data_IF_350255795525
#
_entry.id   IF_350255795525
#
_cell.length_a   1.000
_cell.length_b   1.000
_cell.length_c   1.000
_cell.angle_alpha   90.00
_cell.angle_beta   90.00
_cell.angle_gamma   90.00
#
_symmetry.space_group_name_H-M   'P 1'
#
loop_
_entity.id
_entity.type
_entity.pdbx_description
1 polymer ?
#
# COMPACT_ATOMS: atom_id res chain seq x y z
N UNK A 1 8.69 1.98 8.94
CA UNK A 1 8.74 2.83 8.33
C UNK A 1 9.88 3.62 7.68
N UNK A 2 10.35 2.59 6.25
CA UNK A 2 11.70 2.78 5.77
C UNK A 2 11.94 4.45 5.45
N UNK A 3 12.70 4.48 4.21
CA UNK A 3 13.08 6.07 3.38
C UNK A 3 11.48 6.15 2.53
N UNK A 4 10.42 5.58 2.70
CA UNK A 4 9.15 5.49 1.82
C UNK A 4 8.73 7.22 1.98
N UNK A 5 9.16 7.68 2.98
CA UNK A 5 7.78 8.99 2.84
C UNK A 5 8.76 10.24 2.15
N UNK A 6 9.92 10.01 1.82
CA UNK A 6 11.33 11.07 2.05
C UNK A 6 11.33 10.52 0.20
N UNK A 7 11.10 9.14 -0.36
CA UNK A 7 11.27 8.75 -1.64
C UNK A 7 10.34 9.54 -2.20
N UNK A 8 8.85 8.96 -1.46
CA UNK A 8 7.44 9.43 -2.27
C UNK A 8 7.91 11.40 -2.51
N UNK A 9 8.21 11.89 -1.67
CA UNK A 9 8.64 13.26 -1.97
C UNK A 9 9.28 13.74 -3.01
N UNK A 10 10.37 12.93 -2.72
CA UNK A 10 11.67 13.31 -3.46
C UNK A 10 10.83 13.14 -5.66
N UNK A 11 10.64 11.93 -5.80
CA UNK A 11 10.07 11.37 -7.05
C UNK A 11 8.15 12.48 -7.36
N UNK A 12 7.59 12.38 -6.00
CA UNK A 12 6.09 13.63 -6.31
C UNK A 12 7.20 15.27 -6.85
N UNK A 13 7.85 15.18 -6.22
CA UNK A 13 8.85 16.78 -6.94
C UNK A 13 9.47 16.46 -8.17
N UNK A 14 10.18 15.69 -8.58
CA UNK A 14 10.63 15.48 -9.47
C UNK A 14 9.87 15.14 -10.88
N UNK A 15 8.52 14.83 -10.29
CA UNK A 15 7.44 14.64 -11.33
C UNK A 15 6.65 16.05 -11.48
N UNK A 16 6.37 17.29 -10.35
CA UNK A 16 5.96 18.29 -10.55
C UNK A 16 6.98 18.98 -11.61
N UNK A 17 8.41 18.61 -11.41
CA UNK A 17 9.22 19.50 -12.33
C UNK A 17 9.72 18.83 -13.59
N UNK A 18 8.89 18.12 -14.27
CA UNK A 18 8.64 17.10 -15.33
C UNK A 18 7.08 17.82 -16.03
N UNK A 19 6.90 17.98 -15.08
CA UNK A 19 5.03 18.32 -15.59
C UNK A 19 5.43 20.11 -16.32
N UNK A 20 6.11 20.98 -15.30
CA UNK A 20 6.38 22.21 -15.61
C UNK A 20 7.31 22.65 -16.63
N UNK A 21 7.88 21.35 -17.46
CA UNK A 21 8.90 21.40 -18.19
C UNK A 21 8.13 20.77 -19.52
N UNK A 22 7.54 20.44 -19.46
CA UNK A 22 6.37 19.36 -20.49
C UNK A 22 6.59 18.09 -21.00
N UNK A 23 8.04 17.79 -19.92
CA UNK A 23 8.16 16.21 -19.94
C UNK A 23 7.28 15.22 -19.46
N UNK A 24 6.48 14.79 -19.88
CA UNK A 24 5.48 13.69 -19.67
C UNK A 24 5.49 12.29 -19.93
N UNK A 25 6.14 12.09 -20.34
CA UNK A 25 6.84 10.69 -20.15
C UNK A 25 7.36 10.46 -18.48
N UNK A 26 8.19 11.74 -18.21
CA UNK A 26 9.36 11.64 -17.48
C UNK A 26 8.21 12.05 -16.03
N UNK A 27 7.29 12.67 -16.36
CA UNK A 27 6.32 13.12 -15.34
C UNK A 27 5.45 11.75 -14.69
N UNK A 28 5.18 10.76 -15.84
CA UNK A 28 4.68 9.64 -15.11
C UNK A 28 5.34 8.56 -15.16
N UNK A 29 6.60 8.07 -15.28
CA UNK A 29 7.47 7.31 -14.61
C UNK A 29 8.11 7.58 -12.71
N UNK A 30 8.10 9.02 -12.97
CA UNK A 30 8.71 9.34 -11.38
C UNK A 30 6.98 9.14 -10.68
N UNK A 31 5.95 10.05 -11.19
CA UNK A 31 4.47 8.97 -10.68
C UNK A 31 4.61 7.84 -10.08
N UNK A 32 5.07 7.22 -11.35
CA UNK A 32 4.80 5.36 -10.83
C UNK A 32 6.02 4.84 -9.44
N UNK A 33 7.14 5.99 -9.87
CA UNK A 33 8.10 5.71 -8.03
C UNK A 33 6.91 6.34 -7.11
N UNK A 34 6.99 7.55 -7.10
CA UNK A 34 6.14 8.50 -6.06
C UNK A 34 5.24 7.60 -5.71
N UNK A 35 3.91 7.11 -6.51
CA UNK A 35 2.89 6.03 -6.03
C UNK A 35 3.06 4.63 -5.71
N UNK A 36 4.43 3.79 -6.33
CA UNK A 36 4.58 2.99 -5.59
C UNK A 36 5.40 3.21 -4.26
N UNK A 37 5.95 4.37 -3.62
CA UNK A 37 6.38 4.58 -2.26
C UNK A 37 5.24 4.93 -1.18
N UNK A 38 3.90 5.64 -1.90
CA UNK A 38 3.27 5.86 -1.15
C UNK A 38 2.14 4.44 -0.80
N UNK A 39 1.94 3.66 -1.76
CA UNK A 39 0.84 2.50 -1.55
C UNK A 39 1.75 1.46 -0.77
N UNK A 40 2.82 1.08 -1.01
CA UNK A 40 3.65 0.08 -0.12
C UNK A 40 3.48 0.00 1.23
N UNK A 41 3.66 0.89 2.22
CA UNK A 41 3.01 0.83 3.44
C UNK A 41 1.93 1.21 3.67
N UNK A 42 0.68 1.70 2.49
CA UNK A 42 -0.58 0.61 2.85
C UNK A 42 -0.85 -0.82 3.25
N UNK A 43 0.06 -1.43 2.65
CA UNK A 43 0.07 -3.09 2.80
C UNK A 43 0.65 -2.88 4.27
N UNK A 44 -0.25 -3.68 4.93
CA UNK A 44 0.28 -4.08 6.68
C UNK A 44 1.34 -4.57 6.93
N UNK A 45 2.53 -5.43 5.93
CA UNK A 45 3.40 -5.84 6.27
C UNK A 45 4.37 -5.09 6.26
N UNK A 46 3.97 -3.75 5.47
CA UNK A 46 5.18 -2.22 5.32
C UNK A 46 4.29 -1.61 6.25
N UNK A 47 3.83 -1.55 7.17
CA UNK A 47 2.90 -0.29 7.93
C UNK A 47 4.02 0.14 8.97
N UNK A 48 3.69 0.71 9.88
CA UNK A 48 4.11 0.99 11.04
C UNK A 48 3.98 -0.03 11.85
N UNK A 49 2.78 -1.17 12.01
CA UNK A 49 2.76 -2.06 12.52
C UNK A 49 4.13 -3.28 11.92
N UNK A 50 4.54 -3.58 11.45
CA UNK A 50 5.33 -4.33 10.94
C UNK A 50 7.14 -4.01 11.57
N UNK A 51 6.94 -2.77 12.13
CA UNK A 51 8.79 -2.17 12.62
C UNK A 51 9.00 -2.88 13.98
N UNK A 52 7.69 -3.56 14.45
CA UNK A 52 8.40 -4.64 15.69
C UNK A 52 8.63 -5.80 15.67
N UNK A 53 8.99 -6.05 14.61
CA UNK A 53 9.76 -7.72 14.43
C UNK A 53 10.77 -7.56 13.54
N UNK A 54 11.88 -6.52 14.07
CA UNK A 54 13.27 -6.64 13.60
C UNK A 54 14.29 -6.74 14.69
N UNK A 55 14.11 -7.24 15.75
CA UNK A 55 14.93 -7.42 16.91
C UNK A 55 15.45 -8.60 17.37
N UNK A 56 15.34 -9.69 16.06
CA UNK A 56 16.24 -11.01 15.85
C UNK A 56 15.84 -11.51 14.59
N UNK A 57 16.42 -13.11 13.96
CA UNK A 57 16.49 -13.66 13.52
C UNK A 57 15.46 -14.07 12.62
N UNK A 58 14.55 -14.54 13.71
CA UNK A 58 13.42 -15.69 13.73
C UNK A 58 12.03 -14.59 13.23
N UNK A 59 11.75 -13.65 14.02
CA UNK A 59 10.81 -12.48 13.62
C UNK A 59 11.25 -11.86 12.16
N UNK A 60 12.68 -11.75 11.98
CA UNK A 60 12.73 -10.86 10.06
C UNK A 60 12.68 -12.08 9.46
N UNK A 61 12.62 -13.40 9.61
CA UNK A 61 12.83 -15.31 8.35
C UNK A 61 10.93 -14.84 8.47
N UNK A 62 10.00 -15.33 9.91
CA UNK A 62 8.71 -14.65 9.69
C UNK A 62 8.31 -13.70 8.97
N UNK A 63 8.61 -12.84 9.53
CA UNK A 63 7.72 -11.66 8.16
C UNK A 63 8.07 -11.65 7.03
N UNK A 64 9.11 -11.96 6.70
CA UNK A 64 9.30 -12.34 4.78
C UNK A 64 8.37 -13.32 4.25
N UNK A 65 8.48 -14.51 5.23
CA UNK A 65 7.72 -15.91 4.53
C UNK A 65 5.50 -15.21 4.78
N UNK A 66 5.90 -14.82 5.83
CA UNK A 66 4.11 -14.11 6.03
C UNK A 66 3.75 -13.09 4.93
N UNK A 67 4.69 -11.72 4.76
CA UNK A 67 4.59 -11.38 4.28
C UNK A 67 4.78 -11.45 2.27
N UNK A 68 5.51 -12.29 1.90
CA UNK A 68 5.38 -12.95 0.51
C UNK A 68 4.16 -13.73 0.23
N UNK A 69 3.97 -14.29 1.37
CA UNK A 69 2.37 -15.20 1.68
C UNK A 69 1.26 -14.15 1.30
N UNK A 70 1.23 -13.41 1.68
CA UNK A 70 -0.04 -12.05 2.02
C UNK A 70 0.00 -11.30 0.53
N UNK A 71 1.11 -11.12 -0.09
CA UNK A 71 1.34 -10.23 -1.10
C UNK A 71 0.75 -10.99 -2.25
N UNK A 72 1.42 -12.30 -2.00
CA UNK A 72 1.01 -13.50 -3.18
C UNK A 72 -0.55 -13.52 -3.22
N UNK A 73 -1.24 -14.33 -2.24
CA UNK A 73 -3.09 -14.03 -1.82
C UNK A 73 -3.65 -13.12 -2.82
N UNK A 74 -2.60 -11.64 -2.09
CA UNK A 74 -3.61 -10.29 -2.73
C UNK A 74 -3.60 -10.16 -4.14
N UNK A 75 -2.49 -10.65 -4.65
CA UNK A 75 -2.41 -10.75 -6.23
C UNK A 75 -3.29 -11.77 -6.76
N UNK A 76 -3.18 -13.40 -6.14
CA UNK A 76 -4.50 -14.10 -6.81
C UNK A 76 -5.24 -13.87 -7.15
N UNK A 77 -6.06 -12.67 -6.02
CA UNK A 77 -7.17 -12.31 -5.56
C UNK A 77 -7.68 -10.87 -6.60
N UNK A 78 -6.59 -10.78 -7.25
CA UNK A 78 -6.71 -9.25 -7.97
C UNK A 78 -7.47 -9.36 -9.16
N UNK A 79 -7.64 -9.95 -9.72
CA UNK A 79 -8.56 -9.95 -10.93
C UNK A 79 -10.25 -10.30 -10.54
N UNK A 80 -10.90 -9.78 -11.74
CA UNK A 80 -12.33 -10.26 -11.83
C UNK A 80 -12.15 -11.31 -12.04
N UNK A 81 -13.95 -12.12 -11.44
CA UNK A 81 -13.89 -13.72 -11.27
C UNK A 81 -13.57 -14.41 -10.34
N UNK A 82 -12.33 -14.15 -9.35
CA UNK A 82 -11.66 -14.42 -8.13
C UNK A 82 -13.04 -14.04 -6.91
N UNK A 83 -12.30 -14.89 -5.78
CA UNK A 83 -13.56 -15.44 -4.55
C UNK A 83 -13.55 -13.48 -4.17
N UNK A 84 -12.66 -12.68 -4.19
CA UNK A 84 -12.51 -11.20 -3.56
C UNK A 84 -12.46 -10.23 -4.39
N UNK A 85 -11.44 -10.71 -5.60
CA UNK A 85 -11.78 -8.82 -6.47
C UNK A 85 -11.00 -7.71 -6.19
N UNK A 86 -10.14 -8.35 -5.43
CA UNK A 86 -9.19 -6.94 -4.58
C UNK A 86 -9.47 -5.79 -6.29
N UNK A 87 -8.97 -5.79 -7.39
CA UNK A 87 -8.79 -5.03 -8.50
C UNK A 87 -10.36 -3.89 -8.57
N UNK A 88 -11.88 -4.62 -8.13
CA UNK A 88 -12.78 -3.60 -7.90
C UNK A 88 -12.68 -2.84 -6.71
N UNK A 89 -11.82 -2.89 -5.55
CA UNK A 89 -11.70 -1.86 -5.09
C UNK A 89 -10.91 -0.90 -5.61
N UNK A 90 -10.07 -0.87 -6.71
CA UNK A 90 -9.85 0.11 -6.84
C UNK A 90 -10.07 0.70 -8.13
N UNK A 91 -11.20 0.07 -9.03
CA UNK A 91 -11.75 0.65 -10.21
C UNK A 91 -13.09 0.79 -9.54
N UNK A 92 -13.55 0.75 -8.56
CA UNK A 92 -14.82 1.68 -8.20
C UNK A 92 -14.71 2.67 -7.39
N UNK A 93 -13.55 3.07 -6.77
CA UNK A 93 -13.06 3.78 -6.18
C UNK A 93 -13.26 5.65 -7.12
N UNK A 94 -14.36 6.19 -6.59
CA UNK A 94 -14.23 7.51 -7.24
C UNK A 94 -14.10 8.68 -6.06
N UNK A 95 -13.64 8.65 -4.86
CA UNK A 95 -13.02 9.66 -4.07
C UNK A 95 -11.84 9.93 -3.43
N UNK A 96 -11.22 10.75 -4.56
CA UNK A 96 -9.43 10.89 -3.70
C UNK A 96 -9.70 11.25 -2.27
N UNK A 97 -8.63 10.65 -1.89
CA UNK A 97 -8.07 11.73 -0.94
C UNK A 97 -7.11 12.86 -1.27
N UNK A 98 -7.31 13.87 -0.67
CA UNK A 98 -6.65 15.40 -1.30
C UNK A 98 -4.87 14.82 -0.36
N UNK A 99 -4.04 14.91 -1.77
CA UNK A 99 -2.55 15.03 -1.12
C UNK A 99 -2.39 16.45 -1.29
N UNK A 100 -1.40 16.84 0.16
CA UNK A 100 -0.78 18.64 0.21
C UNK A 100 0.19 18.35 0.50
N UNK A 101 0.51 17.24 0.92
CA UNK A 101 1.93 16.42 1.27
C UNK A 101 2.40 15.07 1.36
N UNK A 102 3.05 14.85 0.26
CA UNK A 102 3.27 13.30 -0.11
C UNK A 102 4.05 12.63 1.04
N UNK A 103 4.79 13.61 1.86
CA UNK A 103 5.38 12.46 3.13
C UNK A 103 4.28 12.18 3.98
N UNK A 104 3.47 13.27 4.28
CA UNK A 104 2.64 12.97 5.19
C UNK A 104 1.12 12.07 4.77
N UNK A 105 0.97 12.12 3.33
CA UNK A 105 0.26 10.87 2.86
C UNK A 105 0.54 9.12 3.01
N UNK A 106 1.72 9.31 2.59
CA UNK A 106 2.67 8.44 2.90
C UNK A 106 2.29 7.68 4.50
N UNK A 107 2.39 8.39 5.33
CA UNK A 107 2.84 8.27 6.80
C UNK A 107 1.48 7.95 6.97
N UNK A 108 -0.10 8.37 7.14
CA UNK A 108 -1.00 8.57 7.17
C UNK A 108 -1.36 7.14 6.71
N UNK A 109 -1.27 6.65 5.57
CA UNK A 109 -1.55 5.28 4.66
C UNK A 109 -1.17 4.27 5.08
N UNK A 110 0.07 4.49 5.77
CA UNK A 110 0.59 3.32 6.81
C UNK A 110 0.45 3.46 8.21
N UNK A 111 -0.57 4.39 8.25
CA UNK A 111 -0.99 4.02 9.83
C UNK A 111 -2.40 3.47 9.81
N UNK A 112 -2.90 3.81 8.74
CA UNK A 112 -4.54 3.51 8.33
C UNK A 112 -4.12 2.10 7.48
N UNK A 113 -2.77 1.13 7.41
CA UNK A 113 -2.93 -0.07 7.36
C UNK A 113 -2.34 -0.73 8.20
N UNK A 114 -1.62 -0.05 9.35
CA UNK A 114 -1.17 -0.80 10.68
C UNK A 114 -2.21 -1.17 11.55
N UNK A 115 -3.26 -0.22 11.36
CA UNK A 115 -4.30 -0.57 12.49
C UNK A 115 -5.08 -2.55 11.97
N UNK A 116 -4.72 -3.17 11.17
CA UNK A 116 -4.77 -4.78 10.20
C UNK A 116 -3.85 -5.08 10.42
N UNK A 117 -2.97 -5.21 11.37
CA UNK A 117 -1.38 -5.66 11.14
C UNK A 117 -1.78 -6.88 11.97
N UNK A 118 -1.96 -6.31 12.96
CA UNK A 118 -2.11 -7.45 14.37
C UNK A 118 -3.15 -8.47 14.06
N UNK A 119 -4.34 -8.67 13.45
CA UNK A 119 -5.48 -9.62 13.12
C UNK A 119 -5.26 -10.25 12.06
N UNK A 120 -4.32 -9.35 10.89
CA UNK A 120 -4.13 -10.36 9.82
C UNK A 120 -3.19 -11.24 9.65
N UNK A 121 -1.98 -10.52 10.79
CA UNK A 121 -0.88 -11.63 11.34
C UNK A 121 -1.28 -13.09 12.14
N UNK A 122 -1.65 -12.70 12.99
CA UNK A 122 -2.71 -13.63 13.94
C UNK A 122 -3.61 -14.59 12.98
N UNK A 123 -4.61 -14.27 12.06
CA UNK A 123 -4.99 -14.91 11.25
C UNK A 123 -3.92 -15.72 10.71
N UNK A 124 -3.36 -15.39 10.09
CA UNK A 124 -2.26 -16.03 8.67
C UNK A 124 -1.63 -17.25 10.15
N UNK A 125 -1.39 -17.35 10.81
CA UNK A 125 -0.93 -17.70 11.94
C UNK A 125 -1.43 -18.96 12.28
N UNK A 126 -2.16 -18.64 13.05
CA UNK A 126 -2.97 -19.38 13.61
C UNK A 126 -4.33 -20.13 13.03
N UNK A 127 -5.02 -19.76 11.67
CA UNK A 127 -5.73 -20.46 11.26
C UNK A 127 -4.97 -20.83 9.84
N UNK A 128 -4.95 -22.77 9.33
CA UNK A 128 -4.81 -22.61 8.00
C UNK A 128 -5.40 -22.42 6.97
N UNK A 129 -7.19 -21.82 7.35
CA UNK A 129 -7.44 -21.75 6.07
C UNK A 129 -7.92 -20.07 6.64
N UNK A 130 -6.94 -19.35 6.94
CA UNK A 130 -6.97 -17.63 7.05
C UNK A 130 -7.54 -17.10 5.72
N UNK A 131 -7.14 -17.58 4.35
CA UNK A 131 -7.17 -17.07 2.80
C UNK A 131 -9.23 -17.01 3.06
N UNK A 132 -9.64 -18.47 3.83
CA UNK A 132 -11.09 -17.47 3.63
C UNK A 132 -11.88 -16.92 4.70
N UNK A 133 -11.03 -16.15 5.73
CA UNK A 133 -11.81 -15.54 6.77
C UNK A 133 -11.94 -14.09 6.03
N UNK A 134 -13.16 -13.96 6.22
CA UNK A 134 -13.91 -13.07 5.89
C UNK A 134 -13.44 -11.54 6.35
N UNK A 135 -12.52 -11.11 7.49
CA UNK A 135 -12.24 -10.42 7.83
C UNK A 135 -11.01 -9.77 7.62
N UNK A 136 -10.07 -10.92 7.93
CA UNK A 136 -8.90 -10.79 7.24
C UNK A 136 -9.47 -10.01 5.36
N UNK A 137 -10.18 -10.45 4.40
CA UNK A 137 -10.36 -9.78 3.60
C UNK A 137 -11.11 -8.80 3.04
N UNK A 138 -12.06 -8.94 4.27
CA UNK A 138 -12.43 -7.35 4.52
C UNK A 138 -11.19 -6.43 4.86
N UNK A 139 -10.31 -6.33 5.78
CA UNK A 139 -9.33 -5.75 6.30
C UNK A 139 -8.19 -5.03 5.25
N UNK A 140 -8.02 -6.44 4.25
CA UNK A 140 -7.14 -6.46 3.29
C UNK A 140 -8.05 -5.39 2.04
N UNK A 141 -9.19 -5.47 1.72
CA UNK A 141 -10.37 -4.49 1.15
C UNK A 141 -10.03 -3.32 1.18
N UNK A 142 -9.76 -2.54 2.68
CA UNK A 142 -9.82 -1.63 3.24
C UNK A 142 -8.72 -1.11 3.08
N UNK A 143 -7.21 -1.55 2.92
CA UNK A 143 -5.53 -1.27 2.81
C UNK A 143 -5.87 -0.78 1.28
N UNK A 144 -6.10 -1.81 0.55
CA UNK A 144 -6.43 -1.61 -0.86
C UNK A 144 -7.12 -0.42 -1.57
N UNK A 145 -8.56 0.17 -0.65
CA UNK A 145 -9.47 0.81 -1.43
C UNK A 145 -8.48 2.05 -1.01
N UNK A 146 -7.92 2.60 0.68
CA UNK A 146 -7.55 3.46 0.67
C UNK A 146 -6.11 3.83 0.02
N UNK A 147 -4.93 2.98 0.04
CA UNK A 147 -4.00 3.21 -0.84
C UNK A 147 -4.66 3.68 -2.49
N UNK A 148 -5.69 3.28 -3.05
CA UNK A 148 -5.97 3.71 -4.60
C UNK A 148 -6.13 5.26 -4.29
N UNK A 149 -7.36 5.32 -3.13
CA UNK A 149 -7.68 6.94 -2.90
C UNK A 149 -6.32 8.04 -2.80
N UNK A 150 -5.10 7.40 -1.62
CA UNK A 150 -4.57 8.37 -1.99
C UNK A 150 -3.87 8.57 -3.37
N UNK A 151 -3.28 7.15 -4.30
CA UNK A 151 -2.80 7.20 -5.30
C UNK A 151 -3.78 8.39 -6.18
N UNK A 152 -4.75 8.63 -6.33
CA UNK A 152 -5.51 9.49 -7.20
C UNK A 152 -4.76 10.65 -6.91
N UNK A 153 -5.48 10.46 -5.27
CA UNK A 153 -4.67 11.91 -4.88
C UNK A 153 -3.67 12.94 -4.83
N UNK A 154 -3.08 11.77 -4.99
CA UNK A 154 -1.27 12.19 -5.28
C UNK A 154 -1.01 12.03 -6.63
N UNK A 155 -1.58 11.90 -7.91
CA UNK A 155 -2.03 12.37 -9.04
C UNK A 155 -2.21 13.65 -9.36
N UNK A 156 -3.56 14.29 -8.47
CA UNK A 156 -3.69 15.51 -8.58
C UNK A 156 -2.83 16.19 -7.62
N UNK A 157 -2.12 15.97 -7.11
CA UNK A 157 -0.76 17.15 -6.27
C UNK A 157 -0.04 17.40 -7.55
N UNK A 158 0.00 16.26 -8.36
CA UNK A 158 1.32 15.85 -9.27
C UNK A 158 0.99 17.11 -10.49
N UNK A 159 0.11 16.87 -11.38
CA UNK A 159 -0.80 17.08 -12.50
C UNK A 159 -1.77 18.37 -12.34
#
# INVERSE_FOLDING_TARGET
MGGAPGRCEEFATSAIFAVNNGYWETAHERFGFASHYLTDPGIPFHSKGSIDGLGSFQPALFNVLYHTTYESYVSQQWPTGTTYEFGEYVSGNQQSITVTDPASAVENNADHSAQYFDYITSEMLLNSNWRTDLMLNYYTAQCVQESARYAHGLYDYIM
#
